data_IF_042546201606
#
_entry.id   IF_042546201606
#
_cell.length_a   1.000
_cell.length_b   1.000
_cell.length_c   1.000
_cell.angle_alpha   90.00
_cell.angle_beta   90.00
_cell.angle_gamma   90.00
#
_symmetry.space_group_name_H-M   'P 1'
#
loop_
_entity.id
_entity.type
_entity.pdbx_description
1 polymer ?
#
# COMPACT_ATOMS: atom_id res chain seq x y z
N UNK A 1 -34.12 6.23 -21.91
CA UNK A 1 -32.80 6.93 -22.02
C UNK A 1 -32.04 5.65 -22.21
N UNK A 2 -31.06 5.42 -23.06
CA UNK A 2 -30.30 4.30 -22.84
C UNK A 2 -28.89 4.33 -22.35
N UNK A 3 -29.12 3.55 -21.69
CA UNK A 3 -28.00 3.70 -20.21
C UNK A 3 -26.63 3.01 -20.64
N UNK A 4 -27.09 1.68 -21.50
CA UNK A 4 -25.99 1.20 -22.37
C UNK A 4 -25.01 2.03 -23.17
N UNK A 5 -25.83 2.86 -23.97
CA UNK A 5 -25.30 3.86 -25.03
C UNK A 5 -24.19 4.96 -24.17
N UNK A 6 -24.86 5.40 -22.70
CA UNK A 6 -23.86 6.08 -21.65
C UNK A 6 -22.61 5.77 -21.47
N UNK A 7 -22.70 4.20 -20.61
CA UNK A 7 -21.57 3.86 -20.32
C UNK A 7 -20.93 3.27 -21.13
N UNK A 8 -21.10 2.87 -22.68
CA UNK A 8 -20.27 2.70 -23.30
C UNK A 8 -19.41 4.15 -24.19
N UNK A 9 -19.91 5.18 -24.08
CA UNK A 9 -19.98 6.23 -24.35
C UNK A 9 -18.83 6.79 -23.58
N UNK A 10 -18.60 6.71 -21.61
CA UNK A 10 -17.58 7.14 -21.22
C UNK A 10 -16.07 6.02 -21.36
N UNK A 11 -16.69 4.62 -21.60
CA UNK A 11 -15.63 3.80 -21.82
C UNK A 11 -14.91 3.73 -22.75
N UNK A 12 -15.33 4.36 -23.78
CA UNK A 12 -14.62 4.52 -25.39
C UNK A 12 -13.59 5.94 -24.97
N UNK A 13 -14.25 7.18 -24.25
CA UNK A 13 -13.38 8.21 -23.79
C UNK A 13 -12.59 7.75 -22.94
N UNK A 14 -12.66 6.59 -22.21
CA UNK A 14 -10.95 6.14 -21.09
C UNK A 14 -10.22 5.78 -22.33
N UNK A 15 -10.57 4.40 -23.42
CA UNK A 15 -9.86 3.77 -24.39
C UNK A 15 -9.54 5.00 -25.07
N UNK A 16 -10.10 6.30 -25.85
CA UNK A 16 -9.48 7.36 -26.59
C UNK A 16 -8.23 8.08 -25.98
N UNK A 17 -8.55 8.48 -24.76
CA UNK A 17 -7.18 8.81 -23.74
C UNK A 17 -6.28 7.93 -23.29
N UNK A 18 -5.97 6.76 -23.72
CA UNK A 18 -5.14 5.77 -22.82
C UNK A 18 -5.12 4.93 -21.19
N UNK A 19 -6.46 5.47 -21.05
CA UNK A 19 -6.47 5.63 -19.56
C UNK A 19 -7.24 4.23 -18.98
N UNK A 20 -7.56 3.22 -20.34
CA UNK A 20 -8.57 2.20 -19.89
C UNK A 20 -7.76 1.30 -19.42
N UNK A 21 -8.30 0.68 -18.53
CA UNK A 21 -7.30 -0.78 -17.43
C UNK A 21 -7.82 -2.01 -18.22
N UNK A 22 -6.95 -2.79 -18.55
CA UNK A 22 -7.06 -4.23 -18.58
C UNK A 22 -6.45 -4.96 -17.08
N UNK A 23 -7.02 -5.83 -16.93
CA UNK A 23 -7.04 -7.19 -15.61
C UNK A 23 -6.40 -7.80 -16.24
N UNK A 24 -5.06 -8.39 -16.25
CA UNK A 24 -4.67 -9.65 -16.80
C UNK A 24 -5.09 -10.86 -15.51
N UNK A 25 -5.32 -11.92 -15.93
CA UNK A 25 -5.82 -13.13 -15.40
C UNK A 25 -4.77 -13.95 -15.15
N UNK A 26 -4.15 -13.92 -13.85
CA UNK A 26 -3.04 -14.74 -13.38
C UNK A 26 -3.12 -15.24 -12.10
N UNK A 27 -2.64 -16.39 -12.29
CA UNK A 27 -3.17 -17.43 -11.14
C UNK A 27 -1.28 -17.59 -10.97
N UNK A 28 -1.37 -17.10 -9.32
CA UNK A 28 -0.23 -17.69 -8.68
C UNK A 28 0.03 -19.06 -7.65
N UNK A 29 1.14 -19.38 -8.00
CA UNK A 29 1.26 -20.91 -7.48
C UNK A 29 2.25 -20.84 -6.53
N UNK A 30 1.85 -21.76 -5.45
CA UNK A 30 2.42 -21.70 -4.49
C UNK A 30 3.81 -22.49 -4.33
N UNK A 31 5.03 -21.90 -4.17
CA UNK A 31 6.71 -22.04 -4.58
C UNK A 31 6.90 -21.93 -5.31
N UNK A 32 6.30 -20.88 -6.49
CA UNK A 32 6.09 -20.52 -7.86
C UNK A 32 6.90 -18.89 -8.22
N UNK A 33 6.65 -18.50 -7.30
CA UNK A 33 6.73 -16.73 -6.66
C UNK A 33 8.39 -16.28 -7.00
N UNK A 34 8.30 -15.71 -7.72
CA UNK A 34 7.51 -14.69 -8.46
C UNK A 34 6.89 -15.15 -9.75
N UNK A 35 6.64 -16.36 -10.32
CA UNK A 35 6.25 -16.80 -10.80
C UNK A 35 4.61 -17.12 -11.12
N UNK A 36 4.16 -16.14 -12.27
CA UNK A 36 2.28 -17.06 -12.07
C UNK A 36 2.02 -17.78 -13.76
N UNK A 37 0.86 -18.25 -13.79
CA UNK A 37 0.71 -18.42 -14.88
C UNK A 37 -0.32 -17.67 -15.33
N UNK A 38 -0.10 -17.28 -16.89
CA UNK A 38 -1.31 -16.56 -17.30
C UNK A 38 -2.62 -17.11 -18.09
N UNK A 39 -3.74 -16.67 -18.04
CA UNK A 39 -4.66 -17.30 -18.62
C UNK A 39 -5.35 -16.33 -20.06
N UNK A 40 -4.40 -15.35 -20.39
CA UNK A 40 -4.52 -14.68 -21.34
C UNK A 40 -3.98 -15.78 -22.59
N UNK A 41 -5.07 -16.38 -23.80
CA UNK A 41 -5.06 -16.60 -24.69
C UNK A 41 -3.96 -16.91 -25.81
N UNK A 42 -3.95 -15.69 -26.40
CA UNK A 42 -2.81 -14.88 -26.98
C UNK A 42 -1.18 -14.45 -26.24
N UNK A 43 -1.74 -14.23 -25.19
CA UNK A 43 0.22 -14.44 -24.78
C UNK A 43 0.39 -15.50 -23.90
N UNK A 44 1.63 -14.85 -23.05
CA UNK A 44 2.77 -16.18 -22.53
C UNK A 44 1.98 -16.99 -21.53
N UNK A 45 2.35 -18.48 -21.41
CA UNK A 45 1.75 -19.28 -20.14
C UNK A 45 2.56 -19.41 -19.20
N UNK A 46 3.25 -18.61 -19.24
CA UNK A 46 4.11 -18.05 -17.57
C UNK A 46 4.63 -16.60 -17.71
N UNK A 47 4.14 -15.53 -16.51
CA UNK A 47 5.25 -14.33 -16.26
C UNK A 47 5.58 -14.06 -15.38
N UNK A 48 7.05 -13.65 -14.97
CA UNK A 48 7.16 -13.08 -13.89
C UNK A 48 6.89 -11.91 -13.27
N UNK A 49 6.16 -12.04 -12.24
CA UNK A 49 5.36 -10.58 -11.54
C UNK A 49 6.33 -9.57 -11.31
N UNK A 50 6.43 -8.58 -11.45
CA UNK A 50 6.90 -7.50 -11.45
C UNK A 50 6.27 -6.52 -10.51
N UNK A 51 5.60 -6.11 -10.39
CA UNK A 51 4.38 -5.25 -9.90
C UNK A 51 3.87 -5.70 -7.97
N UNK A 52 3.99 -6.80 -7.97
CA UNK A 52 3.50 -7.21 -6.59
C UNK A 52 3.23 -6.53 -5.38
N UNK A 53 2.28 -6.48 -4.75
CA UNK A 53 2.55 -5.69 -3.57
C UNK A 53 2.56 -6.44 -2.43
N UNK A 54 2.44 -8.06 -2.79
CA UNK A 54 3.39 -9.04 -1.98
C UNK A 54 4.67 -9.40 -2.06
N UNK A 55 5.20 -7.98 -1.09
CA UNK A 55 6.66 -7.09 -1.52
C UNK A 55 7.53 -8.45 -0.54
N UNK A 56 7.17 -9.37 0.09
CA UNK A 56 8.36 -10.37 0.74
C UNK A 56 7.90 -11.90 0.17
N UNK A 57 6.71 -12.39 -0.44
CA UNK A 57 6.49 -13.72 -0.82
C UNK A 57 5.84 -14.06 0.60
N UNK A 58 5.08 -13.62 1.25
CA UNK A 58 4.68 -13.92 2.66
C UNK A 58 3.24 -15.11 1.84
N UNK A 59 2.70 -14.30 1.38
CA UNK A 59 1.30 -14.36 0.87
C UNK A 59 1.30 -16.47 -0.06
N UNK A 60 2.53 -16.77 0.01
CA UNK A 60 3.28 -18.11 -0.36
C UNK A 60 4.14 -18.63 0.55
N UNK A 61 4.32 -18.33 1.76
CA UNK A 61 5.20 -18.72 2.91
C UNK A 61 4.80 -19.68 3.28
N UNK A 62 5.62 -21.02 3.30
CA UNK A 62 4.41 -22.56 3.82
C UNK A 62 3.89 -22.71 5.19
N UNK A 63 4.66 -21.91 6.18
CA UNK A 63 3.92 -21.30 7.86
C UNK A 63 2.57 -20.64 7.52
N UNK A 64 2.42 -19.47 6.72
CA UNK A 64 1.17 -19.01 6.25
C UNK A 64 0.31 -19.68 5.67
N UNK A 65 0.75 -20.20 4.74
CA UNK A 65 -0.38 -21.10 3.78
C UNK A 65 -0.82 -22.01 5.01
N UNK A 66 -0.15 -22.62 5.54
CA UNK A 66 -0.46 -24.06 6.65
C UNK A 66 -1.22 -23.42 7.88
N UNK A 67 -1.46 -22.31 8.08
CA UNK A 67 -1.66 -21.57 9.08
C UNK A 67 -3.54 -20.97 8.80
N UNK A 68 -3.57 -21.01 7.42
CA UNK A 68 -5.02 -20.36 7.00
C UNK A 68 -5.49 -21.84 6.56
N UNK A 69 -4.75 -22.79 6.41
CA UNK A 69 -5.76 -24.37 6.16
C UNK A 69 -6.04 -25.03 7.21
N UNK A 70 -5.59 -24.67 8.59
CA UNK A 70 -5.35 -25.23 9.52
C UNK A 70 -7.10 -24.51 10.71
N UNK A 71 -6.84 -23.05 10.42
CA UNK A 71 -7.88 -22.39 10.86
C UNK A 71 -9.46 -22.27 9.85
N UNK A 72 -9.06 -22.93 8.44
CA UNK A 72 -10.38 -23.72 7.76
C UNK A 72 -11.12 -24.82 8.03
N UNK A 73 -10.19 -25.55 8.35
CA UNK A 73 -10.66 -26.79 8.98
C UNK A 73 -10.96 -26.65 10.40
N UNK A 74 -10.60 -25.84 11.36
CA UNK A 74 -11.32 -25.36 12.71
C UNK A 74 -12.30 -24.49 12.57
N UNK A 75 -12.70 -23.39 11.89
CA UNK A 75 -13.57 -22.43 12.20
C UNK A 75 -14.48 -22.42 11.03
N UNK A 76 -14.00 -22.90 9.71
CA UNK A 76 -14.89 -22.91 8.56
C UNK A 76 -14.40 -21.88 7.93
N UNK A 77 -15.09 -21.30 6.64
CA UNK A 77 -14.62 -20.21 5.80
C UNK A 77 -14.79 -18.85 5.76
N UNK A 78 -15.54 -18.40 6.59
CA UNK A 78 -16.47 -16.94 6.81
C UNK A 78 -16.72 -17.01 8.61
N UNK A 79 -16.30 -15.33 8.48
CA UNK A 79 -16.97 -15.01 10.05
C UNK A 79 -18.46 -14.90 10.60
N UNK A 80 -19.40 -15.54 9.67
CA UNK A 80 -20.82 -15.53 9.99
C UNK A 80 -21.58 -14.46 9.75
N UNK A 81 -20.79 -12.93 9.76
CA UNK A 81 -21.42 -11.96 10.03
C UNK A 81 -20.37 -10.65 10.31
N UNK A 82 -21.61 -9.70 10.89
CA UNK A 82 -20.46 -7.80 11.11
C UNK A 82 -19.60 -8.76 12.62
N UNK A 83 -18.92 -8.36 12.90
CA UNK A 83 -18.01 -7.88 14.10
C UNK A 83 -18.73 -8.00 15.31
N UNK A 84 -19.89 -6.97 15.14
CA UNK A 84 -20.82 -7.14 16.59
C UNK A 84 -22.16 -8.46 16.44
N UNK A 85 -22.47 -8.60 15.20
CA UNK A 85 -23.46 -9.81 15.12
C UNK A 85 -22.50 -10.85 14.83
N UNK A 86 -22.19 -11.45 15.84
CA UNK A 86 -21.90 -13.12 15.85
C UNK A 86 -20.21 -13.05 15.17
N UNK A 87 -19.75 -12.26 14.41
CA UNK A 87 -18.81 -11.92 13.18
C UNK A 87 -17.53 -12.08 14.38
N UNK A 88 -17.14 -11.75 15.51
CA UNK A 88 -15.93 -11.95 16.32
C UNK A 88 -15.61 -13.00 16.83
N UNK A 89 -14.39 -13.18 16.49
CA UNK A 89 -13.57 -14.91 16.17
C UNK A 89 -12.68 -14.69 17.37
N UNK A 90 -11.82 -15.46 18.05
CA UNK A 90 -10.70 -15.19 18.68
C UNK A 90 -9.57 -14.99 18.17
N UNK A 91 -9.65 -15.72 16.66
CA UNK A 91 -8.42 -15.35 15.70
C UNK A 91 -8.66 -14.20 15.33
N UNK A 92 -9.65 -13.10 15.36
CA UNK A 92 -9.43 -11.34 15.24
C UNK A 92 -8.68 -11.17 16.36
N UNK A 93 -9.38 -11.77 17.86
CA UNK A 93 -8.75 -10.24 18.96
C UNK A 93 -7.35 -11.27 19.07
N UNK A 94 -6.59 -12.57 18.53
CA UNK A 94 -4.94 -12.78 18.49
C UNK A 94 -4.68 -11.72 17.90
N UNK A 95 -4.92 -11.68 16.68
CA UNK A 95 -4.12 -10.88 15.03
C UNK A 95 -4.38 -8.90 15.89
N UNK A 96 -5.61 -8.54 16.79
CA UNK A 96 -5.57 -7.31 17.54
C UNK A 96 -4.16 -7.05 18.42
N UNK A 97 -4.25 -8.18 18.93
CA UNK A 97 -3.23 -8.14 20.01
C UNK A 97 -1.75 -8.19 19.64
N UNK A 98 -1.37 -9.20 18.52
CA UNK A 98 -0.30 -9.38 18.04
C UNK A 98 -0.11 -8.13 16.79
N UNK A 99 -0.73 -7.07 16.67
CA UNK A 99 -0.95 -5.77 15.79
C UNK A 99 -0.20 -4.85 16.75
N UNK A 100 -0.70 -4.80 18.16
CA UNK A 100 -0.73 -3.75 19.27
C UNK A 100 0.83 -4.00 19.65
N UNK A 101 1.04 -5.11 19.97
CA UNK A 101 2.51 -5.61 20.44
C UNK A 101 3.19 -4.43 19.07
N UNK A 102 3.36 -5.53 18.19
CA UNK A 102 4.06 -5.05 16.80
C UNK A 102 4.53 -3.42 16.83
N UNK A 103 3.35 -2.46 17.36
CA UNK A 103 3.31 -1.32 17.05
C UNK A 103 3.53 -0.82 18.43
N UNK A 104 3.87 -1.25 19.55
CA UNK A 104 3.95 -0.75 21.04
C UNK A 104 2.85 -0.29 21.48
N UNK A 105 1.70 -0.48 20.91
CA UNK A 105 0.16 0.50 21.24
C UNK A 105 -0.48 -0.52 22.03
N UNK A 106 -1.74 -0.09 22.98
CA UNK A 106 -2.81 -0.43 23.78
C UNK A 106 -3.31 -1.35 22.99
N UNK A 107 -3.89 -1.16 21.88
CA UNK A 107 -4.83 -1.36 21.37
C UNK A 107 -4.82 -2.11 19.87
N UNK A 108 -5.47 -2.25 18.94
CA UNK A 108 -5.19 -2.64 17.48
C UNK A 108 -7.13 -2.68 17.10
N UNK A 109 -7.16 -2.45 15.99
CA UNK A 109 -8.94 -2.79 15.26
C UNK A 109 -9.00 -3.12 14.00
N UNK A 110 -9.02 -4.65 13.61
CA UNK A 110 -9.08 -5.25 12.34
C UNK A 110 -10.07 -4.97 11.36
N UNK A 111 -9.67 -4.62 9.93
CA UNK A 111 -10.92 -4.17 9.05
C UNK A 111 -10.67 -5.02 7.90
N UNK A 112 -11.41 -5.37 6.58
CA UNK A 112 -11.31 -5.79 5.79
C UNK A 112 -10.26 -5.27 4.55
N UNK A 113 -9.39 -4.34 4.83
CA UNK A 113 -8.61 -3.88 3.96
C UNK A 113 -8.03 -2.84 4.25
N UNK A 114 -6.90 -2.12 4.22
CA UNK A 114 -6.21 -0.78 4.50
C UNK A 114 -7.03 0.36 3.24
N UNK A 115 -7.89 0.07 2.85
CA UNK A 115 -8.60 1.16 1.90
C UNK A 115 -9.94 1.62 3.38
N UNK A 116 -10.11 0.21 3.90
CA UNK A 116 -11.60 0.22 4.47
C UNK A 116 -11.23 1.26 6.10
N UNK A 117 -9.80 0.32 6.52
CA UNK A 117 -9.30 1.23 7.62
C UNK A 117 -9.01 2.63 7.88
N UNK A 118 -8.56 2.83 6.34
CA UNK A 118 -7.98 4.76 6.27
C UNK A 118 -9.53 5.60 5.89
N UNK A 119 -10.27 4.71 5.39
CA UNK A 119 -11.78 5.34 4.74
C UNK A 119 -12.35 5.40 6.48
N UNK A 120 -12.49 4.61 6.77
CA UNK A 120 -13.27 4.90 7.99
C UNK A 120 -13.12 5.09 8.84
N UNK A 121 -11.52 5.23 9.58
CA UNK A 121 -10.60 5.35 10.81
C UNK A 121 -11.14 7.65 10.63
N UNK A 122 -11.00 8.16 9.22
CA UNK A 122 -10.33 9.11 9.11
C UNK A 122 -12.05 9.87 9.07
N UNK A 123 -12.82 9.23 8.40
CA UNK A 123 -13.93 9.77 7.98
C UNK A 123 -15.11 9.82 9.74
N UNK A 124 -14.79 8.90 10.58
CA UNK A 124 -14.86 9.07 11.99
C UNK A 124 -14.56 10.25 13.16
N UNK A 125 -12.92 9.84 12.43
CA UNK A 125 -12.17 10.96 13.43
C UNK A 125 -12.59 12.43 12.61
N UNK A 126 -12.94 13.11 11.73
CA UNK A 126 -13.04 14.22 11.47
C UNK A 126 -14.95 14.37 11.44
N UNK A 127 -16.10 13.56 11.43
CA UNK A 127 -17.04 13.70 11.55
C UNK A 127 -17.69 14.07 12.96
N UNK A 128 -17.19 13.31 14.02
CA UNK A 128 -17.37 12.63 15.59
C UNK A 128 -16.70 13.85 16.29
N UNK A 129 -15.23 14.33 16.00
CA UNK A 129 -14.36 15.08 17.01
C UNK A 129 -14.86 16.58 16.64
N UNK A 130 -15.21 17.18 17.93
CA UNK A 130 -15.51 18.51 17.86
C UNK A 130 -14.48 19.59 17.00
N UNK A 131 -15.07 20.54 15.96
CA UNK A 131 -14.31 21.48 15.60
C UNK A 131 -13.09 20.78 14.78
N UNK A 132 -12.78 19.34 14.36
CA UNK A 132 -12.25 18.74 13.45
C UNK A 132 -11.67 19.22 12.08
N UNK A 133 -10.29 19.81 11.79
CA UNK A 133 -9.42 20.50 10.93
C UNK A 133 -8.78 19.03 10.67
N UNK A 134 -9.05 18.32 9.21
CA UNK A 134 -7.96 17.48 8.78
C UNK A 134 -6.55 18.05 7.72
N UNK A 135 -5.67 17.94 8.23
CA UNK A 135 -4.35 18.59 7.14
C UNK A 135 -4.00 17.54 6.88
N UNK A 136 -4.09 17.28 5.21
CA UNK A 136 -3.24 15.90 4.60
C UNK A 136 -2.22 16.79 3.64
N UNK A 137 -1.75 15.92 3.98
CA UNK A 137 -0.53 15.41 3.08
C UNK A 137 -0.68 15.74 1.46
N UNK A 138 -0.60 16.16 0.29
CA UNK A 138 -1.05 16.70 -1.16
C UNK A 138 -0.76 15.25 -2.00
N UNK A 139 0.22 14.46 -1.42
CA UNK A 139 -0.14 12.99 -1.85
C UNK A 139 -0.34 12.19 -1.50
N UNK A 140 -1.33 12.02 -0.08
CA UNK A 140 -1.98 10.71 0.19
C UNK A 140 -2.52 10.23 -0.69
N UNK A 141 -3.08 9.14 -0.26
CA UNK A 141 -3.60 7.58 -0.95
C UNK A 141 -4.89 7.82 -0.77
N UNK A 142 -5.59 7.29 -2.07
CA UNK A 142 -7.05 7.67 -2.58
C UNK A 142 -7.62 7.30 -1.40
N UNK A 143 -7.95 6.35 -0.94
CA UNK A 143 -8.29 5.81 1.14
C UNK A 143 -8.37 6.61 2.04
N UNK A 144 -7.69 7.51 2.24
CA UNK A 144 -7.02 8.92 3.29
C UNK A 144 -8.15 9.88 2.85
N UNK A 145 -7.62 10.20 0.98
CA UNK A 145 -8.90 11.48 0.54
C UNK A 145 -10.27 11.50 0.67
N UNK A 146 -10.44 9.83 0.12
CA UNK A 146 -12.09 9.61 0.54
C UNK A 146 -12.78 9.36 2.15
N UNK A 147 -11.85 8.79 2.84
CA UNK A 147 -11.99 9.44 4.11
C UNK A 147 -11.90 10.83 4.59
N UNK A 148 -11.20 11.56 4.31
CA UNK A 148 -11.25 12.60 4.64
C UNK A 148 -12.36 13.38 4.28
N UNK A 149 -12.76 13.09 2.81
CA UNK A 149 -14.06 13.73 2.00
C UNK A 149 -15.34 13.00 2.76
N UNK A 150 -15.30 12.18 3.04
CA UNK A 150 -16.58 11.70 4.08
C UNK A 150 -16.75 12.12 5.29
N UNK A 151 -15.73 12.65 5.84
CA UNK A 151 -16.09 13.10 7.29
C UNK A 151 -16.23 14.68 7.29
N UNK A 152 -16.27 15.15 6.13
CA UNK A 152 -17.02 16.53 5.58
C UNK A 152 -16.61 17.87 7.21
N UNK A 153 -15.40 17.15 7.92
CA UNK A 153 -14.77 18.01 8.04
C UNK A 153 -14.07 19.14 7.72
N UNK A 154 -13.38 20.50 7.83
CA UNK A 154 -12.49 21.04 7.57
C UNK A 154 -11.76 20.56 6.80
N UNK A 155 -10.84 20.61 5.13
CA UNK A 155 -9.48 20.34 5.59
C UNK A 155 -8.33 21.04 4.81
N UNK A 156 -7.17 20.98 5.11
CA UNK A 156 -6.26 21.54 4.76
C UNK A 156 -5.28 20.62 4.14
N UNK A 157 -5.06 21.29 2.81
CA UNK A 157 -4.07 20.31 2.09
C UNK A 157 -2.12 21.25 2.31
N UNK A 158 -1.20 20.12 2.85
CA UNK A 158 0.07 20.86 2.86
C UNK A 158 0.52 20.58 1.72
N UNK A 159 1.72 21.12 1.44
CA UNK A 159 3.07 20.67 0.37
C UNK A 159 3.53 19.32 0.61
N UNK A 160 3.58 18.60 -0.47
CA UNK A 160 3.85 17.24 -0.04
C UNK A 160 4.95 17.19 0.72
N UNK A 161 5.81 16.31 1.59
CA UNK A 161 6.91 16.35 2.65
C UNK A 161 7.75 17.67 3.01
N UNK A 162 6.63 19.02 3.30
CA UNK A 162 7.34 20.42 3.30
C UNK A 162 6.63 20.57 5.01
N UNK A 163 7.42 20.15 5.83
CA UNK A 163 7.12 20.32 7.39
C UNK A 163 6.84 22.23 7.81
N UNK A 164 7.53 22.74 6.94
CA UNK A 164 7.39 24.58 7.35
C UNK A 164 5.74 25.08 6.88
N UNK A 165 5.11 24.17 5.73
CA UNK A 165 4.34 24.35 4.78
C UNK A 165 3.10 24.12 5.87
N UNK A 166 3.18 22.55 6.59
CA UNK A 166 2.39 22.15 7.49
C UNK A 166 2.38 22.95 9.14
N UNK A 167 3.52 23.39 9.08
CA UNK A 167 3.64 24.09 10.51
C UNK A 167 2.88 25.82 10.38
N UNK A 168 3.17 26.24 9.51
CA UNK A 168 2.50 27.63 8.59
C UNK A 168 1.04 27.18 8.93
N UNK A 169 0.67 26.23 8.69
CA UNK A 169 -1.12 26.00 8.11
C UNK A 169 -1.81 25.30 9.24
N UNK A 170 -0.78 24.85 10.18
CA UNK A 170 -1.08 24.75 11.77
C UNK A 170 -1.54 26.14 12.39
N UNK A 171 -0.64 26.65 12.24
CA UNK A 171 -0.43 28.11 13.07
C UNK A 171 -1.54 29.50 12.50
N UNK A 172 -2.46 28.99 11.45
CA UNK A 172 -3.21 29.68 11.26
C UNK A 172 -4.22 29.27 11.51
N UNK A 173 -4.32 28.18 12.18
CA UNK A 173 -5.93 27.46 12.73
C UNK A 173 -6.20 28.01 13.96
N UNK A 174 -7.53 28.04 14.22
CA UNK A 174 -8.30 28.73 15.86
C UNK A 174 -7.60 27.87 16.61
N UNK A 175 -7.29 28.25 17.66
CA UNK A 175 -6.43 27.76 18.77
C UNK A 175 -7.95 26.33 19.69
N UNK A 176 -8.79 26.39 19.33
CA UNK A 176 -10.42 25.43 19.36
C UNK A 176 -10.43 24.20 18.56
N UNK A 177 -9.72 24.53 17.40
CA UNK A 177 -9.62 23.39 16.47
C UNK A 177 -9.14 21.82 16.97
N UNK A 178 -9.19 21.00 16.44
CA UNK A 178 -9.43 19.74 16.70
C UNK A 178 -8.30 19.07 15.31
N UNK A 179 -7.28 19.18 15.76
CA UNK A 179 -6.23 19.03 14.53
C UNK A 179 -5.56 17.84 14.45
N UNK A 180 -5.72 17.16 12.81
CA UNK A 180 -5.51 16.00 12.81
C UNK A 180 -4.72 16.71 11.74
N UNK A 181 -3.13 15.80 11.84
CA UNK A 181 -1.87 15.74 10.77
C UNK A 181 -2.43 14.17 10.13
N UNK A 182 -2.55 14.37 8.88
CA UNK A 182 -2.48 12.56 8.15
C UNK A 182 -1.49 12.81 6.47
N UNK A 183 -0.62 11.52 6.94
CA UNK A 183 0.22 11.32 6.36
C UNK A 183 0.50 9.69 6.01
N UNK A 184 1.47 9.37 4.60
CA UNK A 184 2.11 8.42 4.62
C UNK A 184 3.55 8.11 5.02
N UNK A 185 4.01 6.95 5.59
CA UNK A 185 5.28 7.15 5.77
C UNK A 185 6.41 6.56 4.59
N UNK A 186 5.73 6.01 3.24
CA UNK A 186 6.30 5.32 2.07
C UNK A 186 5.41 5.61 1.09
N UNK A 187 5.46 6.62 0.12
CA UNK A 187 4.85 6.94 -0.62
C UNK A 187 4.32 5.96 -2.04
N UNK A 188 3.48 5.75 -1.98
CA UNK A 188 2.79 4.23 -3.24
C UNK A 188 3.31 4.42 -4.52
N UNK A 189 3.58 5.87 -5.21
CA UNK A 189 4.02 6.19 -6.45
C UNK A 189 5.10 6.54 -6.95
N UNK A 190 5.70 7.25 -5.81
CA UNK A 190 6.99 8.01 -5.79
C UNK A 190 7.95 7.03 -5.10
N UNK A 191 7.54 6.26 -4.59
CA UNK A 191 8.73 5.66 -3.19
C UNK A 191 9.08 6.61 -2.28
N UNK A 192 9.02 7.73 -1.99
CA UNK A 192 9.88 8.55 -0.83
C UNK A 192 9.34 8.33 0.02
N UNK A 193 10.06 8.60 1.67
CA UNK A 193 9.61 8.29 2.86
C UNK A 193 9.69 10.28 3.40
N UNK A 194 8.50 10.00 4.17
CA UNK A 194 8.28 11.34 5.10
C UNK A 194 9.33 11.98 5.48
N UNK A 195 9.52 13.04 5.95
CA UNK A 195 10.71 13.57 7.05
C UNK A 195 9.78 13.28 8.05
N UNK A 196 9.32 12.08 8.47
CA UNK A 196 8.30 11.81 9.81
C UNK A 196 8.75 13.00 11.01
N UNK A 197 10.06 12.80 11.72
CA UNK A 197 10.70 13.61 12.71
C UNK A 197 10.37 14.41 12.60
N UNK A 198 10.62 15.61 11.76
CA UNK A 198 10.00 16.99 11.66
C UNK A 198 8.38 16.87 11.51
N UNK A 199 7.72 16.39 10.95
CA UNK A 199 6.09 16.39 10.64
C UNK A 199 5.70 16.03 12.20
N UNK A 200 5.85 14.92 12.72
CA UNK A 200 5.88 14.65 14.37
C UNK A 200 6.03 15.95 15.33
N UNK A 201 7.74 16.43 15.25
CA UNK A 201 7.60 17.81 15.99
C UNK A 201 6.64 19.01 15.88
N UNK A 202 6.75 19.44 14.42
CA UNK A 202 5.28 20.10 14.35
C UNK A 202 3.91 20.22 14.76
N UNK A 203 3.56 18.54 14.09
CA UNK A 203 2.38 18.22 14.88
C UNK A 203 2.44 18.50 16.83
N UNK A 204 2.96 17.75 17.29
CA UNK A 204 3.32 18.29 18.77
C UNK A 204 3.53 19.54 19.00
N UNK A 205 4.53 20.69 18.74
CA UNK A 205 4.26 21.51 18.75
C UNK A 205 2.81 22.73 18.73
N UNK A 206 2.10 21.94 17.92
CA UNK A 206 0.25 22.63 17.93
C UNK A 206 -0.95 21.70 18.55
N UNK A 207 -0.28 20.82 19.13
CA UNK A 207 -1.09 20.00 19.91
C UNK A 207 -2.00 19.33 18.77
N UNK A 208 -1.68 18.92 17.77
CA UNK A 208 -2.32 18.10 16.81
C UNK A 208 -2.15 16.73 16.91
N UNK A 209 -2.93 15.75 16.76
CA UNK A 209 -3.23 13.95 16.89
C UNK A 209 -2.55 13.89 15.16
N UNK A 210 -1.30 12.97 15.16
CA UNK A 210 -0.84 12.12 14.02
C UNK A 210 -1.59 11.24 13.19
N UNK A 211 -1.73 11.02 12.39
CA UNK A 211 -2.68 10.03 11.66
C UNK A 211 -1.97 9.25 10.69
N UNK A 212 -0.73 8.17 10.79
CA UNK A 212 0.32 7.72 10.51
C UNK A 212 -0.09 6.69 9.36
N UNK A 213 -0.52 6.51 8.07
CA UNK A 213 -0.49 5.99 7.08
C UNK A 213 1.36 4.77 7.03
N UNK A 214 1.03 3.24 7.33
CA UNK A 214 2.09 2.72 7.34
C UNK A 214 1.77 1.53 6.39
N UNK A 215 1.25 1.41 5.42
CA UNK A 215 0.53 0.59 4.30
C UNK A 215 1.64 0.02 3.58
N UNK A 216 3.00 0.71 3.56
CA UNK A 216 3.71 0.45 2.65
C UNK A 216 5.07 0.20 3.17
N UNK A 217 5.00 0.36 4.56
CA UNK A 217 6.05 0.10 5.29
C UNK A 217 6.24 -1.19 6.46
N UNK A 218 4.93 -1.25 6.82
CA UNK A 218 4.38 -2.67 7.58
C UNK A 218 5.14 -3.92 6.88
N UNK A 219 6.20 -4.70 7.62
CA UNK A 219 6.54 -5.53 7.16
C UNK A 219 8.25 -5.65 6.41
N UNK A 220 8.41 -4.10 6.20
CA UNK A 220 9.33 -4.03 5.54
C UNK A 220 10.86 -3.04 6.47
N UNK A 221 10.19 -2.57 7.31
CA UNK A 221 10.76 -1.23 7.93
C UNK A 221 10.99 -1.69 9.30
N UNK A 222 11.56 -1.40 9.66
CA UNK A 222 12.18 -1.63 11.39
C UNK A 222 12.75 -3.18 11.56
N UNK A 223 13.26 -2.89 13.20
CA UNK A 223 13.93 -4.76 13.68
C UNK A 223 12.82 -5.27 13.73
N UNK A 224 11.36 -5.28 14.01
CA UNK A 224 10.45 -6.15 14.15
C UNK A 224 9.26 -6.07 12.47
N UNK A 225 9.42 -4.98 11.92
CA UNK A 225 8.80 -5.03 11.26
C UNK A 225 7.43 -3.94 10.96
N UNK A 226 7.77 -3.22 12.24
CA UNK A 226 6.85 -2.10 12.55
C UNK A 226 6.33 -1.11 11.72
N UNK A 227 7.67 -0.81 10.59
CA UNK A 227 7.21 0.08 9.78
C UNK A 227 8.62 1.46 9.93
N UNK A 228 8.59 2.28 9.36
CA UNK A 228 9.26 3.26 9.79
C UNK A 228 9.27 4.09 10.31
N UNK A 229 8.21 4.81 11.41
CA UNK A 229 8.06 4.75 12.63
C UNK A 229 8.87 4.05 13.72
N UNK A 230 8.55 2.61 13.58
CA UNK A 230 10.09 1.84 14.74
C UNK A 230 11.23 2.11 14.14
N UNK A 231 11.17 2.38 12.83
CA UNK A 231 12.78 2.40 11.95
C UNK A 231 13.81 3.30 12.95
N UNK A 232 12.44 4.95 13.20
CA UNK A 232 13.25 5.91 13.23
C UNK A 232 13.04 6.04 14.76
N UNK A 233 12.30 4.79 15.71
CA UNK A 233 11.85 4.86 16.87
C UNK A 233 11.18 6.01 17.32
N UNK A 234 10.26 5.95 16.61
CA UNK A 234 9.03 7.47 16.73
C UNK A 234 7.74 6.93 16.84
N UNK A 235 7.13 5.18 17.03
CA UNK A 235 6.12 4.91 17.03
C UNK A 235 5.46 5.31 18.20
N UNK A 236 6.02 5.64 19.71
CA UNK A 236 5.45 6.02 20.88
C UNK A 236 4.49 7.44 20.76
N UNK A 237 5.39 8.10 19.69
CA UNK A 237 4.97 10.06 19.28
C UNK A 237 3.67 9.97 18.29
N UNK A 238 3.36 8.85 18.04
CA UNK A 238 2.68 8.61 16.68
C UNK A 238 1.20 8.45 17.46
N UNK A 239 0.05 9.56 16.95
CA UNK A 239 -1.15 8.74 18.07
C UNK A 239 -1.91 7.67 17.22
N UNK A 240 -1.60 7.38 15.68
CA UNK A 240 -2.74 6.71 15.17
C UNK A 240 -1.54 6.13 14.34
N UNK A 241 -1.57 4.31 14.12
CA UNK A 241 -0.66 3.96 12.86
C UNK A 241 -1.40 3.48 12.51
N UNK A 242 -1.99 3.12 11.14
CA UNK A 242 -3.00 2.45 10.33
C UNK A 242 -1.76 1.58 9.23
N UNK A 243 -2.04 -0.15 9.14
CA UNK A 243 -1.35 -0.69 8.35
C UNK A 243 -1.68 -1.74 7.62
N UNK A 244 -1.76 -2.42 6.65
CA UNK A 244 -2.61 -3.61 5.88
C UNK A 244 -1.55 -4.70 5.85
N UNK A 245 -2.39 -5.63 5.84
CA UNK A 245 -2.28 -7.27 5.69
C UNK A 245 -2.18 -7.23 4.20
N UNK A 246 -2.43 -6.53 3.32
CA UNK A 246 -2.44 -6.86 1.63
C UNK A 246 -1.90 -6.81 1.44
N UNK A 247 -0.40 -6.33 2.06
CA UNK A 247 0.92 -6.28 0.94
C UNK A 247 1.98 -6.92 1.49
N UNK A 248 2.87 -6.73 2.36
CA UNK A 248 4.21 -7.15 3.08
C UNK A 248 3.89 -8.51 3.70
N UNK A 249 2.64 -8.29 4.52
CA UNK A 249 2.12 -9.75 5.00
C UNK A 249 1.42 -10.73 3.85
N UNK A 250 1.51 -10.45 3.21
CA UNK A 250 0.93 -11.51 1.58
C UNK A 250 -0.40 -11.91 2.18
N UNK A 251 -1.30 -11.38 2.69
CA UNK A 251 -2.87 -11.82 2.77
C UNK A 251 -3.55 -10.68 2.78
N UNK A 252 -4.60 -10.51 3.62
CA UNK A 252 -6.06 -9.50 3.56
C UNK A 252 -6.03 -8.83 4.55
N UNK A 253 -6.54 -7.63 4.78
CA UNK A 253 -7.13 -6.76 5.64
C UNK A 253 -6.39 -6.18 5.90
N UNK A 254 -6.60 -4.60 6.93
CA UNK A 254 -6.24 -3.78 7.07
C UNK A 254 -6.69 -3.40 8.39
N UNK A 255 -5.89 -2.53 9.30
CA UNK A 255 -5.84 -2.28 10.30
C UNK A 255 -5.51 -0.94 11.17
N UNK A 256 -5.67 -0.49 12.30
CA UNK A 256 -5.46 0.85 13.03
C UNK A 256 -4.73 0.32 14.34
N UNK A 257 -3.59 0.84 14.91
CA UNK A 257 -3.62 1.11 16.44
C UNK A 257 -3.33 1.91 17.25
N UNK A 258 -3.34 2.17 17.78
CA UNK A 258 -3.63 3.42 18.93
C UNK A 258 -3.47 2.89 20.28
N UNK A 259 -4.11 4.06 21.48
CA UNK A 259 -4.93 4.04 22.79
C UNK A 259 -5.70 3.24 22.44
N UNK A 260 -6.15 2.45 23.87
CA UNK A 260 -7.89 1.88 23.81
C UNK A 260 -9.09 2.56 23.77
N UNK A 261 -8.95 3.80 24.46
CA UNK A 261 -10.39 4.45 23.81
C UNK A 261 -10.16 5.21 22.45
N UNK A 262 -9.00 5.23 21.55
CA UNK A 262 -8.97 5.74 20.18
C UNK A 262 -9.76 4.47 19.15
N UNK A 263 -9.12 2.93 19.65
CA UNK A 263 -9.39 2.44 19.04
C UNK A 263 -10.95 1.52 19.55
N UNK A 264 -11.21 1.93 20.91
CA UNK A 264 -13.01 1.46 20.77
C UNK A 264 -13.66 2.68 20.53
N UNK A 265 -13.43 4.58 20.66
CA UNK A 265 -13.80 5.17 19.61
C UNK A 265 -14.35 4.85 18.31
N UNK A 266 -13.37 4.31 17.39
CA UNK A 266 -13.28 4.03 15.92
C UNK A 266 -14.04 2.61 16.14
N UNK A 267 -14.15 2.12 16.53
CA UNK A 267 -14.79 0.78 16.91
C UNK A 267 -16.10 0.60 16.98
N UNK A 268 -16.83 1.93 17.91
CA UNK A 268 -18.24 2.58 18.44
C UNK A 268 -18.74 3.28 17.49
N UNK A 269 -18.22 4.11 16.79
CA UNK A 269 -18.99 5.31 15.56
C UNK A 269 -18.40 4.73 14.50
N UNK A 270 -17.48 3.70 13.65
CA UNK A 270 -17.21 3.67 12.04
C UNK A 270 -18.22 3.03 11.91
N UNK A 271 -19.28 3.43 10.51
CA UNK A 271 -20.05 2.60 9.67
C UNK A 271 -19.32 1.42 8.93
N UNK A 272 -18.28 1.43 8.83
CA UNK A 272 -17.39 1.16 7.87
C UNK A 272 -16.59 -0.26 8.54
N UNK A 273 -16.82 0.05 9.68
CA UNK A 273 -16.41 -1.47 10.36
C UNK A 273 -17.84 -2.19 11.30
N UNK A 274 -18.93 -1.45 11.51
CA UNK A 274 -20.29 -1.45 12.36
C UNK A 274 -20.42 -2.95 11.02
N UNK A 275 -21.10 -2.04 10.42
CA UNK A 275 -21.82 -2.74 9.07
C UNK A 275 -21.37 -3.04 8.25
N UNK A 276 -19.79 -3.69 8.20
CA UNK A 276 -19.12 -4.78 7.45
C UNK A 276 -19.18 -6.10 8.01
N UNK A 277 -19.23 -7.33 6.72
CA UNK A 277 -18.93 -8.63 7.42
C UNK A 277 -17.19 -8.62 7.70
N UNK A 278 -17.17 -9.04 9.21
CA UNK A 278 -15.89 -9.57 9.75
C UNK A 278 -14.52 -10.12 8.36
N UNK A 279 -13.47 -9.92 8.64
CA UNK A 279 -12.59 -10.75 8.09
C UNK A 279 -12.60 -12.10 8.10
N UNK A 280 -12.55 -13.33 7.32
CA UNK A 280 -12.69 -14.75 7.60
C UNK A 280 -11.07 -15.08 8.98
N UNK A 281 -11.69 -15.61 10.00
CA UNK A 281 -11.22 -16.36 10.66
C UNK A 281 -9.70 -16.93 10.33
N UNK A 282 -9.60 -17.67 8.95
CA UNK A 282 -8.51 -18.34 8.17
C UNK A 282 -7.40 -17.50 8.01
N UNK A 283 -8.19 -16.17 7.28
CA UNK A 283 -7.38 -14.94 7.14
C UNK A 283 -6.11 -14.06 8.08
N UNK A 284 -7.04 -14.07 9.30
CA UNK A 284 -6.69 -13.46 10.51
C UNK A 284 -5.47 -14.47 11.12
N UNK A 285 -5.54 -15.87 10.93
CA UNK A 285 -4.70 -16.62 11.62
C UNK A 285 -3.36 -16.71 11.10
N UNK A 286 -3.78 -16.62 9.23
CA UNK A 286 -2.59 -16.37 8.62
C UNK A 286 -1.86 -15.25 9.16
N UNK A 287 -2.49 -14.19 8.95
CA UNK A 287 -2.07 -12.67 9.06
C UNK A 287 -0.91 -12.69 10.23
N UNK A 288 -1.63 -13.23 11.54
CA UNK A 288 -1.07 -13.57 12.89
C UNK A 288 0.44 -14.45 12.25
N UNK A 289 0.43 -15.16 11.69
CA UNK A 289 1.42 -16.33 11.68
C UNK A 289 2.78 -15.74 10.87
N UNK A 290 2.16 -14.90 9.68
CA UNK A 290 2.77 -13.71 8.83
C UNK A 290 3.76 -12.99 9.98
N UNK A 291 3.18 -11.71 10.22
CA UNK A 291 3.57 -10.84 11.57
C UNK A 291 4.60 -11.32 12.36
N UNK A 292 3.90 -12.62 13.28
CA UNK A 292 5.07 -13.50 14.34
C UNK A 292 5.97 -13.82 13.40
N UNK A 293 6.22 -14.22 12.36
CA UNK A 293 7.59 -14.45 11.72
C UNK A 293 8.25 -13.59 10.90
N UNK A 294 8.28 -12.63 10.62
CA UNK A 294 8.72 -11.21 10.36
C UNK A 294 9.07 -10.20 11.42
N UNK A 295 8.56 -10.41 12.41
CA UNK A 295 8.78 -10.12 14.00
C UNK A 295 10.79 -10.87 14.02
N UNK A 296 10.72 -11.59 14.02
CA UNK A 296 11.61 -12.25 14.55
C UNK A 296 12.91 -12.60 13.31
N UNK A 297 12.15 -12.61 12.03
CA UNK A 297 12.88 -13.20 10.28
C UNK A 297 13.57 -11.49 9.99
N UNK A 298 15.17 -11.89 9.93
CA UNK A 298 15.25 -10.66 8.84
C UNK A 298 15.91 -10.82 7.29
N UNK A 299 15.65 -12.10 7.38
CA UNK A 299 16.10 -13.03 5.85
C UNK A 299 15.56 -12.30 5.07
N UNK A 300 14.16 -12.09 4.51
CA UNK A 300 13.34 -11.71 3.93
C UNK A 300 13.49 -10.15 3.07
N UNK A 301 13.43 -9.48 4.17
CA UNK A 301 13.88 -8.07 4.48
C UNK A 301 15.30 -7.88 3.47
N UNK A 302 16.56 -8.30 4.42
CA UNK A 302 17.66 -8.57 3.44
C UNK A 302 17.15 -8.89 2.11
N UNK A 303 16.71 -10.07 1.75
CA UNK A 303 16.94 -10.45 -0.10
C UNK A 303 16.36 -9.24 -0.73
N UNK A 304 15.44 -8.74 -0.02
CA UNK A 304 14.40 -7.70 -0.64
C UNK A 304 15.24 -7.06 -1.03
N UNK A 305 15.68 -6.04 0.10
CA UNK A 305 16.76 -4.83 -0.22
C UNK A 305 18.19 -5.25 -0.94
N UNK A 306 18.56 -6.11 -0.95
CA UNK A 306 19.55 -6.90 -2.02
C UNK A 306 19.14 -6.99 -3.47
N UNK A 307 17.92 -7.53 -3.77
CA UNK A 307 17.02 -7.03 -5.21
C UNK A 307 17.21 -5.83 -5.50
N UNK A 308 16.75 -5.41 -4.62
CA UNK A 308 16.24 -3.80 -5.09
C UNK A 308 17.56 -2.79 -5.64
N UNK A 309 18.38 -3.06 -4.74
CA UNK A 309 19.80 -2.21 -4.81
C UNK A 309 20.24 -3.10 -6.54
N UNK A 310 20.69 -4.17 -6.59
CA UNK A 310 20.66 -4.80 -7.95
C UNK A 310 20.16 -4.40 -8.99
N UNK A 311 18.95 -4.16 -8.68
CA UNK A 311 18.21 -3.73 -10.08
C UNK A 311 18.49 -1.91 -9.97
N UNK A 312 18.55 -1.53 -9.20
CA UNK A 312 18.48 0.21 -9.46
C UNK A 312 20.28 0.13 -9.99
N UNK A 313 21.33 -0.41 -9.62
CA UNK A 313 22.31 -0.43 -10.21
C UNK A 313 22.75 -1.03 -11.45
N UNK A 314 22.13 -2.19 -11.89
CA UNK A 314 21.19 -2.25 -13.85
C UNK A 314 21.07 -1.05 -14.26
N UNK A 315 19.68 -0.75 -14.07
CA UNK A 315 19.03 0.53 -14.11
C UNK A 315 19.75 1.97 -14.32
N UNK A 316 20.68 2.14 -13.99
CA UNK A 316 21.22 3.18 -13.88
C UNK A 316 22.38 2.89 -14.86
N UNK A 317 23.39 1.86 -15.08
CA UNK A 317 24.51 1.56 -15.74
C UNK A 317 23.59 1.42 -17.23
N UNK A 318 22.47 1.23 -17.80
CA UNK A 318 21.63 1.50 -19.04
C UNK A 318 21.03 2.67 -19.11
N UNK A 319 21.48 3.48 -18.19
CA UNK A 319 20.40 5.18 -18.52
C UNK A 319 18.89 4.86 -18.41
N UNK A 320 18.52 3.62 -18.08
CA UNK A 320 16.87 3.91 -17.58
C UNK A 320 16.50 4.85 -16.99
N UNK A 321 15.10 5.63 -17.11
CA UNK A 321 14.95 6.68 -16.35
C UNK A 321 14.08 5.96 -14.86
N UNK A 322 14.02 6.24 -13.65
CA UNK A 322 13.77 6.40 -12.14
C UNK A 322 14.03 6.85 -11.72
N UNK A 323 12.84 7.35 -10.48
CA UNK A 323 12.98 8.09 -9.17
C UNK A 323 14.05 7.82 -8.43
N UNK A 324 14.64 8.49 -7.92
CA UNK A 324 15.97 8.11 -6.72
C UNK A 324 14.85 8.44 -5.65
N UNK A 325 14.93 7.49 -4.62
CA UNK A 325 14.41 7.26 -3.64
C UNK A 325 14.79 6.67 -2.64
N UNK A 326 14.99 6.08 -1.30
CA UNK A 326 15.27 5.23 -0.74
C UNK A 326 14.73 3.63 -0.31
N UNK A 327 13.46 3.99 -1.21
CA UNK A 327 12.39 2.87 -0.71
C UNK A 327 12.78 1.86 -1.38
N UNK A 328 12.00 0.75 -0.91
CA UNK A 328 11.69 -0.50 -2.16
C UNK A 328 10.71 -0.55 -3.54
N UNK A 329 10.25 0.51 -3.77
CA UNK A 329 9.50 1.03 -4.83
C UNK A 329 10.42 1.39 -6.23
N UNK A 330 10.53 1.12 -6.98
CA UNK A 330 11.27 1.34 -8.44
C UNK A 330 10.24 1.92 -9.30
N UNK A 331 9.98 3.18 -9.39
CA UNK A 331 9.29 4.09 -10.68
C UNK A 331 10.26 4.35 -11.70
N UNK A 332 9.57 3.50 -13.09
CA UNK A 332 10.65 4.21 -14.01
C UNK A 332 10.34 4.98 -14.80
N UNK A 333 10.41 5.93 -15.46
CA UNK A 333 9.33 7.09 -15.84
C UNK A 333 9.66 7.03 -16.94
N UNK A 334 8.33 6.77 -17.51
CA UNK A 334 8.15 6.93 -19.06
C UNK A 334 7.30 8.02 -19.66
N UNK A 335 6.78 8.48 -18.97
CA UNK A 335 5.95 10.72 -19.27
C UNK A 335 5.01 10.26 -20.52
N UNK A 336 4.85 9.11 -20.47
CA UNK A 336 3.43 9.21 -21.74
C UNK A 336 2.70 8.17 -21.39
N UNK A 337 1.08 7.85 -21.87
CA UNK A 337 0.70 7.18 -20.89
C UNK A 337 0.53 6.28 -22.16
N UNK A 338 0.09 6.14 -24.00
CA UNK A 338 0.07 5.53 -24.55
C UNK A 338 1.24 4.41 -24.64
N UNK A 339 3.28 4.90 -24.44
CA UNK A 339 4.13 4.60 -24.81
C UNK A 339 4.14 3.79 -23.44
N UNK A 340 3.79 4.26 -22.01
CA UNK A 340 3.70 3.22 -20.89
C UNK A 340 2.92 2.33 -21.08
N UNK A 341 1.63 2.01 -21.67
CA UNK A 341 0.77 1.04 -21.99
C UNK A 341 1.64 0.19 -22.94
N UNK A 342 2.02 0.65 -23.95
CA UNK A 342 2.79 -0.31 -25.57
C UNK A 342 4.10 -1.24 -24.65
N UNK A 343 4.51 -0.65 -23.75
CA UNK A 343 5.54 -0.89 -23.05
C UNK A 343 5.47 -2.16 -21.93
N UNK A 344 4.16 -2.04 -21.45
CA UNK A 344 3.68 -3.12 -19.93
C UNK A 344 3.37 -3.88 -21.34
N UNK A 345 2.11 -3.75 -22.17
CA UNK A 345 1.78 -5.54 -23.09
C UNK A 345 2.68 -5.74 -24.11
N UNK A 346 3.62 -5.28 -24.17
CA UNK A 346 5.29 -5.98 -24.96
C UNK A 346 6.35 -6.32 -24.11
N UNK A 347 6.09 -6.12 -22.93
CA UNK A 347 6.92 -6.64 -21.79
C UNK A 347 6.54 -7.84 -21.28
N UNK A 348 4.94 -8.20 -21.16
CA UNK A 348 4.20 -9.33 -21.27
C UNK A 348 4.38 -10.26 -21.97
N UNK A 349 3.85 -9.68 -23.37
CA UNK A 349 3.64 -10.52 -24.66
C UNK A 349 5.03 -10.94 -25.07
N UNK A 350 5.84 -10.71 -24.97
CA UNK A 350 7.43 -10.65 -26.11
C UNK A 350 8.44 -11.58 -25.15
N UNK A 351 8.35 -11.25 -23.86
CA UNK A 351 9.42 -11.09 -22.55
C UNK A 351 8.89 -11.95 -21.27
N UNK A 352 7.44 -12.18 -21.09
CA UNK A 352 6.98 -13.26 -19.96
C UNK A 352 6.88 -11.67 -18.53
N UNK A 353 7.28 -10.70 -19.11
CA UNK A 353 7.38 -9.89 -17.71
C UNK A 353 5.88 -9.19 -17.52
N UNK A 354 5.32 -9.20 -16.28
CA UNK A 354 4.09 -8.50 -15.97
C UNK A 354 4.42 -7.44 -15.00
N UNK A 355 4.01 -6.28 -15.23
CA UNK A 355 4.20 -5.03 -14.85
C UNK A 355 2.85 -3.98 -15.16
N UNK A 356 2.46 -3.39 -14.73
CA UNK A 356 1.21 -2.53 -14.43
C UNK A 356 1.76 -1.45 -14.98
N UNK A 357 1.21 -0.59 -16.01
CA UNK A 357 1.43 0.69 -16.18
C UNK A 357 0.76 1.79 -15.37
N UNK A 358 1.53 2.57 -14.82
CA UNK A 358 0.89 3.68 -14.16
C UNK A 358 0.41 4.70 -14.37
N UNK A 359 -1.16 5.04 -15.05
CA UNK A 359 -1.50 6.32 -15.58
C UNK A 359 -2.47 7.06 -15.09
N UNK A 360 -2.53 8.35 -15.58
CA UNK A 360 -3.71 8.52 -14.73
C UNK A 360 -4.76 8.10 -14.72
N UNK A 361 -5.92 8.29 -13.57
CA UNK A 361 -5.57 9.22 -12.44
C UNK A 361 -4.78 9.29 -11.29
N UNK A 362 -3.84 7.65 -11.41
CA UNK A 362 -3.16 7.42 -9.83
C UNK A 362 -2.20 8.61 -10.09
N UNK A 363 -1.38 8.75 -11.21
CA UNK A 363 -0.37 10.02 -10.78
C UNK A 363 -0.82 11.02 -11.94
N UNK A 364 -0.49 11.87 -12.23
CA UNK A 364 -0.47 13.54 -12.68
C UNK A 364 -0.30 13.07 -14.52
N UNK A 365 -0.71 13.71 -15.21
CA UNK A 365 -0.18 13.17 -16.80
C UNK A 365 1.37 14.16 -16.75
N UNK A 366 1.91 13.40 -17.24
CA UNK A 366 3.45 13.83 -17.78
C UNK A 366 4.29 12.70 -16.91
N UNK A 367 4.10 11.94 -15.66
CA UNK A 367 4.83 11.21 -14.74
C UNK A 367 4.33 9.71 -14.63
N UNK A 368 3.70 9.62 -16.18
CA UNK A 368 3.42 8.12 -16.26
C UNK A 368 4.56 7.29 -16.31
N UNK A 369 4.87 6.49 -15.65
CA UNK A 369 5.48 5.33 -15.22
C UNK A 369 5.72 3.48 -15.05
N UNK A 370 6.15 2.44 -15.21
CA UNK A 370 6.24 1.58 -14.61
C UNK A 370 7.00 1.58 -13.32
N UNK A 371 5.94 0.66 -12.52
CA UNK A 371 6.45 1.00 -10.71
C UNK A 371 6.50 -0.35 -10.84
N UNK A 372 8.06 -0.82 -10.27
CA UNK A 372 8.82 -2.30 -9.85
C UNK A 372 8.47 -2.51 -8.74
N UNK A 373 8.30 -3.73 -7.92
CA UNK A 373 9.28 -4.12 -6.64
C UNK A 373 8.99 -5.42 -7.10
N UNK A 374 10.72 -5.33 -6.81
CA UNK A 374 11.78 -6.43 -6.97
C UNK A 374 11.06 -7.25 -5.64
N UNK A 375 10.79 -8.26 -4.97
CA UNK A 375 11.06 -8.94 -4.11
C UNK A 375 12.22 -10.39 -3.73
N UNK A 376 12.21 -10.81 -2.52
CA UNK A 376 13.25 -11.52 -1.98
C UNK A 376 13.44 -12.65 -2.70
N UNK A 377 12.22 -13.29 -3.93
CA UNK A 377 12.42 -14.34 -4.81
C UNK A 377 12.51 -14.23 -6.11
N UNK A 378 12.74 -12.93 -6.50
CA UNK A 378 13.62 -12.76 -8.16
C UNK A 378 14.63 -13.02 -7.92
N UNK A 379 15.31 -14.25 -9.08
CA UNK A 379 16.78 -14.20 -9.13
C UNK A 379 17.18 -13.22 -9.62
N UNK A 380 18.61 -13.39 -9.95
CA UNK A 380 19.68 -12.40 -10.86
C UNK A 380 19.39 -12.74 -12.49
N UNK A 381 19.18 -13.39 -12.72
CA UNK A 381 18.45 -14.45 -13.68
C UNK A 381 17.31 -13.23 -14.50
N UNK A 382 16.49 -13.35 -13.48
CA UNK A 382 15.03 -12.53 -13.30
C UNK A 382 15.86 -10.93 -14.06
N UNK A 383 16.45 -10.31 -12.99
CA UNK A 383 16.80 -8.92 -13.48
C UNK A 383 17.81 -8.86 -14.48
N UNK A 384 18.33 -9.60 -15.19
CA UNK A 384 18.96 -9.47 -16.22
C UNK A 384 18.54 -9.63 -17.22
N UNK A 385 17.17 -10.32 -17.16
CA UNK A 385 15.81 -10.23 -18.01
C UNK A 385 15.52 -9.53 -18.21
N UNK A 386 14.87 -9.07 -17.35
CA UNK A 386 14.15 -7.86 -17.26
C UNK A 386 15.05 -6.61 -17.79
N UNK A 387 16.12 -6.27 -17.29
CA UNK A 387 17.42 -5.08 -17.75
C UNK A 387 17.53 -5.60 -19.35
N UNK A 388 17.69 -6.78 -19.85
CA UNK A 388 17.90 -6.75 -21.43
C UNK A 388 16.19 -6.40 -22.05
N UNK A 389 15.17 -6.70 -21.25
CA UNK A 389 14.19 -6.51 -22.33
C UNK A 389 14.10 -4.80 -22.27
N UNK A 390 14.39 -3.88 -21.19
CA UNK A 390 14.14 -2.76 -20.97
C UNK A 390 15.03 -2.16 -21.92
N UNK A 391 15.95 -2.65 -22.44
CA UNK A 391 17.38 -2.29 -22.90
C UNK A 391 16.52 -2.15 -24.33
N UNK A 392 16.46 -2.92 -25.05
CA UNK A 392 15.84 -3.62 -26.13
C UNK A 392 14.11 -2.59 -25.99
N UNK A 393 13.20 -2.39 -25.68
CA UNK A 393 12.55 -2.06 -25.89
C UNK A 393 12.54 0.02 -25.54
N UNK A 394 13.60 0.64 -24.48
CA UNK A 394 13.56 1.87 -25.02
C UNK A 394 14.26 2.62 -26.02
N UNK A 395 14.97 1.26 -27.05
CA UNK A 395 15.63 2.00 -28.07
C UNK A 395 14.46 1.79 -29.10
N UNK A 396 13.56 0.26 -28.84
CA UNK A 396 12.79 0.34 -30.13
C UNK A 396 11.18 1.32 -29.81
N UNK A 397 11.64 1.68 -28.99
CA UNK A 397 9.89 2.68 -28.01
C UNK A 397 10.58 4.13 -28.56
N UNK A 398 11.50 5.06 -28.83
CA UNK A 398 12.17 5.92 -29.03
C UNK A 398 12.17 7.09 -27.79
N UNK A 399 12.14 6.20 -26.43
CA UNK A 399 11.74 6.64 -25.22
C UNK A 399 13.16 7.30 -24.99
N UNK A 400 13.25 8.94 -24.24
CA UNK A 400 14.56 9.51 -23.99
C UNK A 400 15.38 8.29 -22.62
N UNK A 401 16.24 8.20 -23.00
CA UNK A 401 17.38 8.35 -21.52
C UNK A 401 17.15 9.08 -20.41
N UNK A 402 18.01 9.01 -19.48
CA UNK A 402 18.50 9.59 -18.35
C UNK A 402 19.34 10.77 -18.81
N UNK A 403 19.62 12.22 -18.89
CA UNK A 403 20.79 12.84 -18.76
C UNK A 403 21.54 12.56 -17.67
N UNK A 404 22.74 12.11 -18.68
CA UNK A 404 24.04 11.58 -17.49
C UNK A 404 24.27 12.59 -16.72
#
# INVERSE_FOLDING_TARGET
>A
MDFDTLFEAQIKTLKEEGNYRIFAELERQVGAFPKARSHDPDGPEEVTVWCSNDYLGMGQHPKVVKAMQDAVGACGCGAGGTRNISGTNHQHKQLEAELADLHGKEAALLFTSGYVSNWAALSTLGSRLPNAVILSDALNHASMIEGIRHSRAEKVIWKHNDPEDLDRKLAALPANATKIVAFESVYSMDGDISPMAEIVEVAEKHGAMTYLDEVHAVGMYGPRGGGVSEELGLADRITLIEGTLGKAYGVMGGYITGSEPLCDFIRSFASGFIFTTALPPAVAAAARVSIAHLKQSQMERARQRMQVRKLRERLNAIGIPHLDNPSHIIPVMVKDPVKCRQLADILMQDFGIYVQPINYPTVPKGTERLRFTPGPLHSDEDIDHLVMALTTLWKRCAIAHAVA
#
